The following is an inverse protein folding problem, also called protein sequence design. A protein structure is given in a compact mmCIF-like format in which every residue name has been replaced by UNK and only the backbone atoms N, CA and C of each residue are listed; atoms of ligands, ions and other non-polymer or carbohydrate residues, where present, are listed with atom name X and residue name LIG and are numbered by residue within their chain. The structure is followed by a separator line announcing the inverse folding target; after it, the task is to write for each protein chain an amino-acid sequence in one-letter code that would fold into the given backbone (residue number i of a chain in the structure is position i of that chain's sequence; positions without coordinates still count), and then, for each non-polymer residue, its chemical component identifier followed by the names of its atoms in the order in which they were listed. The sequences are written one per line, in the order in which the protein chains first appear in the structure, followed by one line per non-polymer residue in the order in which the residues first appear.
data_IF_920047277085
#
_entry.id   IF_920047277085
#
_cell.length_a   1.000
_cell.length_b   1.000
_cell.length_c   1.000
_cell.angle_alpha   90.00
_cell.angle_beta   90.00
_cell.angle_gamma   90.00
#
_symmetry.space_group_name_H-M   'P 1'
#
loop_
_entity.id
_entity.type
_entity.pdbx_description
1 polymer ?
#
# COMPACT_ATOMS: atom_id res chain seq x y z
N UNK A 1 23.85 0.52 2.87
CA UNK A 1 23.08 1.16 3.85
C UNK A 1 21.62 0.55 3.88
N UNK A 2 20.71 0.29 4.48
CA UNK A 2 19.43 -0.25 4.11
C UNK A 2 18.92 0.97 3.94
N UNK A 3 18.10 1.09 2.73
CA UNK A 3 17.45 2.10 1.98
C UNK A 3 15.92 1.95 3.01
N UNK A 4 15.84 2.77 4.16
CA UNK A 4 14.58 2.87 5.26
C UNK A 4 13.60 3.38 4.44
N UNK A 5 11.79 2.90 4.74
CA UNK A 5 11.44 3.57 3.75
C UNK A 5 10.43 4.71 5.05
N UNK A 6 11.04 5.83 4.33
CA UNK A 6 10.68 6.56 5.39
C UNK A 6 9.10 7.74 4.62
N UNK A 7 8.36 7.74 5.24
CA UNK A 7 6.68 7.61 4.56
C UNK A 7 6.07 7.94 6.17
N UNK A 8 5.63 9.26 5.97
CA UNK A 8 4.67 9.99 6.88
C UNK A 8 3.15 9.94 6.67
N UNK A 9 2.44 8.90 7.04
CA UNK A 9 0.79 8.86 6.97
C UNK A 9 0.08 9.64 6.97
N UNK A 10 -0.26 10.47 5.89
CA UNK A 10 -1.73 11.60 5.95
C UNK A 10 -2.60 11.47 6.83
N UNK A 11 -2.95 12.85 7.41
CA UNK A 11 -4.03 12.61 8.78
C UNK A 11 -4.53 11.33 9.45
N UNK A 12 -3.44 10.59 10.16
CA UNK A 12 -3.06 9.72 10.66
C UNK A 12 -3.96 9.66 11.98
N UNK A 13 -4.33 10.45 12.87
CA UNK A 13 -5.55 10.61 13.82
C UNK A 13 -6.60 10.28 13.23
N UNK A 14 -6.65 11.47 12.39
CA UNK A 14 -8.34 11.08 11.81
C UNK A 14 -8.30 10.30 11.53
N UNK A 15 -8.15 8.94 10.35
CA UNK A 15 -7.55 7.52 9.74
C UNK A 15 -8.10 6.89 11.38
N UNK A 16 -7.76 7.18 12.56
CA UNK A 16 -7.96 6.28 13.64
C UNK A 16 -9.10 6.87 14.08
N UNK A 17 -9.49 8.07 14.69
CA UNK A 17 -10.47 8.29 15.57
C UNK A 17 -11.73 7.58 14.69
N UNK A 18 -11.76 7.75 13.33
CA UNK A 18 -13.05 7.76 12.42
C UNK A 18 -13.38 5.98 12.47
N UNK A 19 -12.28 5.18 12.62
CA UNK A 19 -12.63 3.72 12.94
C UNK A 19 -13.73 3.48 14.36
N UNK A 20 -14.29 2.71 13.86
CA UNK A 20 -15.53 2.59 15.02
C UNK A 20 -14.88 1.69 16.00
N UNK A 21 -14.94 1.57 17.20
CA UNK A 21 -14.06 1.37 18.90
C UNK A 21 -14.48 -0.36 18.58
N UNK A 22 -15.51 -0.58 18.34
CA UNK A 22 -15.47 -2.35 18.00
C UNK A 22 -15.18 -2.94 17.06
N UNK A 23 -13.85 -2.00 16.22
CA UNK A 23 -13.69 -3.00 15.18
C UNK A 23 -12.10 -3.83 15.46
N UNK A 24 -12.68 -4.77 14.64
CA UNK A 24 -11.81 -6.41 15.03
C UNK A 24 -11.20 -6.82 13.62
N UNK A 25 -12.16 -6.13 12.73
CA UNK A 25 -11.34 -6.29 11.57
C UNK A 25 -11.11 -5.20 10.26
N UNK A 26 -9.65 -5.25 10.02
CA UNK A 26 -9.51 -4.14 9.27
C UNK A 26 -8.80 -4.36 7.64
N UNK A 27 -9.49 -3.23 6.44
CA UNK A 27 -8.98 -4.02 5.58
C UNK A 27 -8.00 -2.22 4.94
N UNK A 28 -6.56 -2.41 4.32
CA UNK A 28 -5.70 -1.88 3.88
C UNK A 28 -5.61 -1.73 2.78
N UNK A 29 -6.62 -1.05 1.92
CA UNK A 29 -6.60 -1.17 0.18
C UNK A 29 -5.23 -0.63 -0.22
N UNK A 30 -4.20 0.49 0.70
CA UNK A 30 -3.20 1.28 -0.26
C UNK A 30 -2.04 1.21 0.82
N UNK A 31 -1.69 -0.29 1.27
CA UNK A 31 -0.99 -0.26 2.70
C UNK A 31 0.23 0.25 2.46
N UNK A 32 0.57 0.69 1.64
CA UNK A 32 2.08 1.28 1.03
C UNK A 32 3.46 1.06 2.40
N UNK A 33 3.57 1.96 3.19
CA UNK A 33 5.09 1.76 4.28
C UNK A 33 3.89 0.87 5.61
N UNK A 34 2.92 0.91 5.52
CA UNK A 34 2.40 0.17 6.70
C UNK A 34 2.26 1.06 7.68
N UNK A 35 2.11 2.84 7.70
CA UNK A 35 2.42 3.95 8.74
C UNK A 35 0.81 3.44 9.19
N UNK A 36 -0.46 3.84 7.70
CA UNK A 36 -1.51 3.97 8.98
C UNK A 36 -2.08 2.54 9.21
N UNK A 37 -1.65 1.63 8.75
CA UNK A 37 -1.97 0.10 9.58
C UNK A 37 -1.31 -0.09 11.08
N UNK A 38 0.06 0.30 10.53
CA UNK A 38 0.61 0.29 12.14
C UNK A 38 -0.36 1.50 13.18
N UNK A 39 -0.85 2.24 12.85
CA UNK A 39 -0.98 3.06 13.87
C UNK A 39 -2.49 2.88 14.17
N UNK A 40 -3.68 2.16 13.27
CA UNK A 40 -4.32 0.94 13.73
C UNK A 40 -4.52 0.14 14.61
N UNK A 41 -3.25 -0.76 14.37
CA UNK A 41 -2.84 -1.58 15.49
C UNK A 41 -2.80 -1.58 16.53
N UNK A 42 -2.05 -0.42 16.53
CA UNK A 42 -1.25 0.83 18.09
C UNK A 42 -3.03 0.61 18.66
N UNK A 43 -3.98 1.04 18.62
CA UNK A 43 -5.18 1.33 18.40
C UNK A 43 -6.17 0.43 19.12
N UNK A 44 -6.15 -0.26 17.80
CA UNK A 44 -6.84 -1.47 17.70
C UNK A 44 -6.29 -3.03 18.20
N UNK A 45 -5.43 -3.31 18.92
CA UNK A 45 -4.39 -4.63 19.35
C UNK A 45 -4.77 -5.63 19.19
N UNK A 46 -6.25 -6.19 19.38
CA UNK A 46 -6.88 -7.20 18.92
C UNK A 46 -7.49 -7.41 17.73
N UNK A 47 -7.01 -6.27 16.77
CA UNK A 47 -7.44 -6.32 15.14
C UNK A 47 -7.08 -6.97 14.01
N UNK A 48 -7.54 -8.08 13.46
CA UNK A 48 -6.90 -8.32 12.07
C UNK A 48 -6.68 -7.40 11.23
N UNK A 49 -5.78 -7.57 10.84
CA UNK A 49 -5.53 -6.48 9.47
C UNK A 49 -5.10 -6.85 8.47
N UNK A 50 -6.03 -6.69 6.97
CA UNK A 50 -5.44 -7.55 5.81
C UNK A 50 -5.53 -5.72 5.04
N UNK A 51 -3.86 -6.03 4.39
CA UNK A 51 -2.94 -5.09 3.74
C UNK A 51 -2.52 -5.31 2.43
N UNK A 52 -2.90 -4.58 1.38
CA UNK A 52 -2.53 -5.06 0.25
C UNK A 52 -2.15 -3.29 -0.27
N UNK A 53 -1.08 -3.78 -1.17
CA UNK A 53 -0.22 -2.48 -2.09
C UNK A 53 -0.01 -3.67 -3.51
N UNK A 54 -0.05 -3.17 -4.70
CA UNK A 54 0.24 -3.55 -5.90
C UNK A 54 1.50 -3.37 -5.91
N UNK A 55 2.66 -2.49 -5.13
CA UNK A 55 3.82 -2.50 -5.27
C UNK A 55 4.22 -3.07 -4.30
N UNK A 56 5.54 -4.40 -4.56
CA UNK A 56 6.19 -5.56 -4.42
C UNK A 56 7.06 -5.10 -2.98
N UNK A 57 7.72 -3.97 -3.22
CA UNK A 57 8.31 -2.93 -2.19
C UNK A 57 8.01 -2.70 -1.13
N UNK A 58 6.74 -1.80 -1.32
CA UNK A 58 5.39 -1.87 -0.68
C UNK A 58 5.18 -2.48 0.57
N UNK A 59 4.74 -2.96 0.37
CA UNK A 59 4.06 -4.81 1.01
C UNK A 59 5.18 -5.39 1.89
N UNK A 60 7.26 -5.36 1.29
CA UNK A 60 7.89 -5.95 1.87
C UNK A 60 8.33 -5.06 3.22
N UNK A 61 7.86 -3.51 3.14
CA UNK A 61 8.12 -2.70 4.06
C UNK A 61 7.32 -2.56 5.24
N UNK A 62 6.07 -2.53 4.81
CA UNK A 62 5.01 -3.08 5.39
C UNK A 62 5.67 -4.00 6.78
N UNK A 63 5.33 -4.97 5.95
CA UNK A 63 6.00 -6.44 6.78
C UNK A 63 6.90 -6.50 7.72
N UNK A 64 8.15 -5.63 7.37
CA UNK A 64 8.43 -5.16 8.35
C UNK A 64 8.53 -4.34 9.21
N UNK A 65 7.41 -3.58 8.93
CA UNK A 65 7.15 -2.36 10.04
C UNK A 65 6.04 -2.70 10.76
N UNK A 66 5.29 -3.80 10.42
CA UNK A 66 4.40 -4.62 11.06
C UNK A 66 4.92 -6.27 11.95
N UNK A 67 6.29 -6.13 11.49
CA UNK A 67 6.37 -7.26 12.28
C UNK A 67 6.21 -7.62 13.71
N UNK A 68 5.61 -7.10 14.56
CA UNK A 68 5.09 -7.05 15.99
C UNK A 68 3.95 -7.54 15.57
N UNK A 69 3.40 -7.60 15.05
CA UNK A 69 1.76 -7.70 14.48
C UNK A 69 1.67 -9.09 13.38
N UNK A 70 2.43 -9.74 13.33
CA UNK A 70 2.73 -10.84 12.22
C UNK A 70 2.06 -11.42 12.37
N UNK A 71 1.11 -12.05 13.22
CA UNK A 71 0.18 -12.95 13.98
C UNK A 71 -1.36 -12.67 13.64
N UNK A 72 -1.64 -11.31 13.47
CA UNK A 72 -2.74 -10.95 13.02
C UNK A 72 -2.61 -9.92 11.97
N UNK A 73 -1.43 -9.81 10.98
CA UNK A 73 -1.59 -9.59 9.28
C UNK A 73 -1.83 -10.40 8.48
N UNK A 74 -2.63 -9.86 7.42
CA UNK A 74 -2.69 -10.43 6.52
C UNK A 74 -1.98 -9.80 5.29
N UNK A 75 -0.82 -9.41 4.52
CA UNK A 75 -0.49 -9.04 3.68
C UNK A 75 -0.20 -9.28 2.24
N UNK A 76 -0.20 -8.77 1.24
CA UNK A 76 -0.45 -8.83 0.20
C UNK A 76 0.03 -8.10 -1.21
N UNK A 77 0.67 -8.40 -2.38
CA UNK A 77 0.54 -7.47 -3.50
C UNK A 77 -0.30 -8.32 -3.86
N UNK A 78 -1.42 -6.94 -4.14
CA UNK A 78 -2.44 -6.71 -5.18
C UNK A 78 -3.19 -5.28 -5.04
N UNK A 79 -3.61 -5.38 -6.47
CA UNK A 79 -4.41 -4.21 -6.72
C UNK A 79 -5.80 -4.22 -5.82
N UNK A 80 -6.26 -2.85 -5.52
CA UNK A 80 -7.84 -3.32 -4.91
C UNK A 80 -9.13 -2.95 -5.77
N UNK A 81 -8.56 -3.20 -6.91
CA UNK A 81 -9.33 -3.37 -7.92
C UNK A 81 -9.57 -5.44 -8.12
N UNK A 82 -8.73 -6.25 -7.41
CA UNK A 82 -8.39 -7.86 -7.13
C UNK A 82 -8.68 -8.50 -5.76
N UNK A 83 -9.30 -6.92 -4.89
CA UNK A 83 -9.47 -7.92 -3.93
C UNK A 83 -10.52 -9.00 -3.73
N UNK A 84 -11.66 -9.24 -4.52
CA UNK A 84 -12.30 -10.43 -4.59
C UNK A 84 -11.27 -11.70 -5.05
N UNK A 85 -10.30 -11.66 -6.18
CA UNK A 85 -9.72 -12.78 -6.10
C UNK A 85 -8.31 -13.07 -5.39
N UNK A 86 -8.11 -11.87 -4.34
CA UNK A 86 -7.21 -11.35 -3.04
C UNK A 86 -7.63 -12.49 -1.42
N UNK A 87 -9.29 -12.12 -1.47
CA UNK A 87 -9.56 -12.57 -0.80
C UNK A 87 -10.40 -14.39 -0.85
N UNK A 88 -10.64 -14.46 -1.84
CA UNK A 88 -11.12 -16.06 -2.25
C UNK A 88 -10.76 -16.90 -1.39
N UNK A 89 -9.21 -17.17 -0.89
CA UNK A 89 -8.78 -18.08 -0.28
C UNK A 89 -8.62 -17.72 1.42
N UNK A 90 -9.45 -16.68 1.85
CA UNK A 90 -9.35 -16.09 3.59
C UNK A 90 -10.78 -16.07 3.24
N UNK A 91 -11.45 -16.75 2.72
CA UNK A 91 -13.21 -17.09 3.47
C UNK A 91 -13.84 -15.41 3.57
N UNK A 92 -13.55 -14.72 2.71
CA UNK A 92 -14.19 -13.77 2.26
C UNK A 92 -14.62 -12.93 3.31
N UNK A 93 -13.64 -12.32 4.31
CA UNK A 93 -13.69 -11.38 5.37
C UNK A 93 -14.79 -10.72 5.39
N UNK A 94 -15.92 -10.55 6.20
CA UNK A 94 -16.54 -8.86 6.39
C UNK A 94 -15.31 -8.13 7.27
N UNK A 95 -15.34 -6.90 7.12
CA UNK A 95 -14.40 -5.98 7.26
C UNK A 95 -15.12 -5.00 8.17
N UNK A 96 -14.54 -4.37 9.60
CA UNK A 96 -15.50 -3.52 10.08
C UNK A 96 -15.07 -2.04 9.62
N UNK A 97 -13.67 -2.00 9.33
CA UNK A 97 -12.88 -0.61 9.27
C UNK A 97 -12.27 -0.96 7.68
N UNK A 98 -12.19 -0.07 6.59
CA UNK A 98 -12.03 -0.07 5.59
C UNK A 98 -10.83 1.03 5.01
N UNK A 99 -10.07 1.58 4.84
CA UNK A 99 -9.23 2.13 4.62
C UNK A 99 -8.56 2.46 3.47
N UNK A 100 -8.40 3.67 2.68
CA UNK A 100 -8.02 3.43 1.09
C UNK A 100 -6.89 5.07 0.79
N UNK A 101 -6.12 5.15 1.18
CA UNK A 101 -4.98 6.71 0.80
C UNK A 101 -4.62 6.57 -0.48
N UNK A 102 -5.34 7.55 -1.77
CA UNK A 102 -5.23 7.27 -3.07
C UNK A 102 -4.17 8.36 -2.78
N UNK A 103 -2.82 7.99 -3.33
CA UNK A 103 -1.73 8.81 -3.91
C UNK A 103 -0.87 7.87 -4.91
N UNK A 104 0.01 8.94 -4.77
CA UNK A 104 1.76 8.24 -4.80
C UNK A 104 2.61 8.10 -3.61
N UNK A 105 3.03 7.31 -2.44
CA UNK A 105 3.95 6.99 -2.01
C UNK A 105 5.57 7.89 -2.06
N UNK A 106 5.66 8.90 -0.93
CA UNK A 106 6.70 9.26 -0.99
C UNK A 106 8.31 8.62 -1.56
N UNK A 107 7.93 7.43 -1.53
CA UNK A 107 9.55 6.39 -2.13
C UNK A 107 9.20 6.26 -3.60
N UNK A 108 8.07 6.62 -4.22
CA UNK A 108 7.84 6.04 -5.52
C UNK A 108 8.13 7.67 -5.88
N UNK A 109 8.33 8.87 -5.46
CA UNK A 109 8.05 10.14 -6.10
C UNK A 109 9.86 10.23 -5.36
N UNK A 110 10.79 9.59 -3.96
CA UNK A 110 12.46 9.81 -4.18
C UNK A 110 13.13 8.78 -5.31
N UNK A 111 12.27 7.53 -5.49
CA UNK A 111 13.32 6.92 -6.33
C UNK A 111 13.34 7.07 -7.96
N UNK A 112 14.10 8.16 -8.33
CA UNK A 112 14.45 8.70 -9.89
C UNK A 112 14.04 7.16 -10.63
N UNK A 113 14.38 5.94 -10.46
CA UNK A 113 14.35 4.49 -11.50
C UNK A 113 13.10 4.42 -11.92
N UNK A 114 11.98 4.91 -11.02
CA UNK A 114 10.20 4.85 -10.53
C UNK A 114 10.09 5.63 -12.09
N UNK A 115 10.64 6.99 -12.08
CA UNK A 115 10.10 7.81 -13.34
C UNK A 115 8.74 8.77 -12.54
N UNK A 116 8.23 8.58 -11.57
CA UNK A 116 7.33 9.53 -11.51
C UNK A 116 7.41 11.37 -10.75
N UNK A 117 8.85 11.40 -10.88
CA UNK A 117 9.24 12.71 -10.41
C UNK A 117 9.55 13.13 -11.73
N UNK A 118 9.18 14.59 -11.99
CA UNK A 118 10.09 15.38 -13.12
C UNK A 118 11.29 15.91 -12.70
N UNK A 119 11.52 16.19 -11.33
CA UNK A 119 12.50 16.68 -10.67
C UNK A 119 14.07 16.16 -10.52
N UNK A 120 13.77 15.03 -10.63
CA UNK A 120 14.84 13.83 -11.27
C UNK A 120 15.05 13.21 -12.01
N UNK A 121 16.21 13.01 -12.66
CA UNK A 121 16.23 12.39 -13.90
C UNK A 121 16.26 10.86 -13.63
N UNK A 122 15.57 9.75 -14.91
CA UNK A 122 15.29 8.88 -14.97
C UNK A 122 14.42 8.05 -15.72
N UNK A 123 14.20 6.94 -15.93
CA UNK A 123 13.09 6.01 -17.04
C UNK A 123 11.34 6.89 -16.96
N UNK A 124 10.50 7.02 -17.92
CA UNK A 124 9.74 7.31 -18.18
C UNK A 124 8.95 6.30 -17.51
N UNK A 125 8.79 5.57 -16.50
CA UNK A 125 8.30 4.06 -16.09
C UNK A 125 7.04 4.47 -16.02
N UNK A 126 6.84 4.98 -14.54
CA UNK A 126 5.52 5.35 -13.52
C UNK A 126 4.51 4.23 -13.39
N UNK A 127 5.00 2.95 -13.85
CA UNK A 127 4.31 1.57 -13.38
C UNK A 127 4.23 1.70 -11.32
N UNK A 128 3.35 1.01 -10.81
CA UNK A 128 2.84 1.52 -9.35
C UNK A 128 3.34 -0.64 -9.32
N UNK A 129 3.79 -1.18 -10.28
CA UNK A 129 3.75 -2.76 -10.16
C UNK A 129 4.29 -3.16 -11.17
N UNK A 130 5.83 -2.75 -11.06
CA UNK A 130 6.63 -2.74 -12.57
C UNK A 130 6.85 -4.69 -12.35
N UNK A 131 6.31 -5.09 -11.30
CA UNK A 131 6.45 -6.78 -11.75
C UNK A 131 5.45 -7.49 -12.23
N UNK A 132 4.22 -6.85 -12.19
CA UNK A 132 3.27 -7.64 -12.82
C UNK A 132 2.90 -6.32 -14.74
N UNK A 133 3.10 -5.16 -14.35
CA UNK A 133 2.53 -4.34 -15.55
C UNK A 133 4.01 -4.21 -16.13
N UNK A 134 3.03 -4.25 -17.62
CA UNK A 134 4.21 -4.51 -18.96
C UNK A 134 4.33 -2.66 -19.36
N UNK A 135 2.85 -2.35 -19.03
CA UNK A 135 3.08 -1.16 -19.70
C UNK A 135 3.35 0.52 -19.46
N UNK A 136 4.99 0.87 -19.93
CA UNK A 136 5.41 2.08 -19.26
C UNK A 136 5.04 2.86 -19.57
N UNK A 137 5.06 4.73 -18.94
CA UNK A 137 4.64 6.02 -19.50
C UNK A 137 5.04 6.17 -20.62
N UNK A 138 6.99 6.00 -21.01
CA UNK A 138 7.89 5.71 -22.03
C UNK A 138 7.25 5.32 -23.59
N UNK A 139 6.71 3.91 -23.17
CA UNK A 139 5.49 3.09 -24.44
C UNK A 139 4.20 4.05 -24.97
N UNK A 140 3.87 4.48 -23.75
CA UNK A 140 2.60 5.33 -23.85
C UNK A 140 2.52 6.46 -25.01
N UNK A 141 3.57 7.30 -24.65
CA UNK A 141 4.01 8.33 -25.16
C UNK A 141 4.40 8.54 -26.36
N UNK A 142 5.22 7.44 -26.76
CA UNK A 142 5.59 7.03 -28.20
C UNK A 142 5.07 6.22 -29.14
N UNK A 143 3.78 5.75 -28.34
CA UNK A 143 2.96 4.70 -29.33
C UNK A 143 1.35 4.89 -28.96
N UNK A 144 1.20 5.70 -28.46
CA UNK A 144 -0.60 6.53 -28.52
C UNK A 144 -0.39 7.21 -29.29
N UNK A 145 -1.86 7.40 -30.01
CA UNK A 145 -2.39 8.19 -30.94
C UNK A 145 -2.66 9.53 -29.81
N UNK A 146 -2.09 11.11 -30.94
CA UNK A 146 -2.72 12.49 -29.94
C UNK A 146 -4.10 12.46 -30.07
#
# INVERSE_FOLDING_TARGET
MKMQFEHISVLTQEVVDFAPESTQTILDCTLGGGGHSRCLLENFPDAKLYGIDRDALAVKAAAERLKTYEKQTKLGQASFSELTEFFAEYGDPVFDYILADLGLSSEQLARAERGFSFLREGPLDMRMDPDRQQITAAYLVNNSSE
#
